data_IF_888938052790
#
_entry.id   IF_888938052790
#
_cell.length_a   1.000
_cell.length_b   1.000
_cell.length_c   1.000
_cell.angle_alpha   90.00
_cell.angle_beta   90.00
_cell.angle_gamma   90.00
#
_symmetry.space_group_name_H-M   'P 1'
#
loop_
_entity.id
_entity.type
_entity.pdbx_description
1 polymer ?
#
# COMPACT_ATOMS: atom_id res chain seq x y z
N UNK A 1 -1.80 -13.80 14.61
CA UNK A 1 -1.79 -13.52 13.04
C UNK A 1 -3.31 -14.27 12.75
N UNK A 2 -3.67 -15.56 13.09
CA UNK A 2 -4.39 -16.13 11.82
C UNK A 2 -5.90 -15.22 12.41
N UNK A 3 -6.24 -14.88 13.67
CA UNK A 3 -7.46 -14.18 14.28
C UNK A 3 -7.77 -12.67 13.33
N UNK A 4 -6.27 -12.10 13.37
CA UNK A 4 -6.47 -10.67 12.74
C UNK A 4 -6.74 -10.93 10.84
N UNK A 5 -6.53 -11.79 10.55
CA UNK A 5 -6.32 -11.90 9.14
C UNK A 5 -8.18 -12.64 8.68
N UNK A 6 -8.32 -13.29 9.64
CA UNK A 6 -10.33 -13.72 10.12
C UNK A 6 -10.83 -12.70 9.68
N UNK A 7 -10.28 -11.53 10.86
CA UNK A 7 -11.06 -10.39 10.84
C UNK A 7 -11.17 -9.45 9.73
N UNK A 8 -10.35 -9.04 9.32
CA UNK A 8 -10.10 -8.47 7.67
C UNK A 8 -10.80 -9.28 6.72
N UNK A 9 -10.92 -10.87 6.90
CA UNK A 9 -11.78 -11.09 5.75
C UNK A 9 -13.31 -11.05 5.65
N UNK A 10 -13.65 -10.96 6.91
CA UNK A 10 -15.14 -10.69 7.29
C UNK A 10 -15.81 -9.16 7.07
N UNK A 11 -14.40 -7.94 6.33
CA UNK A 11 -15.27 -6.64 5.84
C UNK A 11 -15.63 -6.74 4.12
N UNK A 12 -15.82 -8.29 3.89
CA UNK A 12 -15.48 -8.29 1.90
C UNK A 12 -17.02 -7.11 1.25
N UNK A 13 -18.45 -7.45 2.65
CA UNK A 13 -19.17 -6.13 1.88
C UNK A 13 -18.81 -4.98 2.05
N UNK A 14 -18.52 -4.77 2.94
CA UNK A 14 -17.89 -3.25 3.41
C UNK A 14 -17.16 -2.59 2.40
N UNK A 15 -16.25 -3.28 2.15
CA UNK A 15 -15.34 -3.36 1.02
C UNK A 15 -15.58 -3.12 -0.15
N UNK A 16 -16.61 -4.05 -0.78
CA UNK A 16 -17.43 -3.91 -1.83
C UNK A 16 -17.99 -2.27 -1.84
N UNK A 17 -18.94 -2.43 -0.70
CA UNK A 17 -20.04 -1.23 -0.90
C UNK A 17 -19.27 0.07 -0.81
N UNK A 18 -18.06 0.54 -0.01
CA UNK A 18 -17.38 1.21 -0.45
C UNK A 18 -16.72 1.92 -1.42
N UNK A 19 -16.24 0.93 -2.13
CA UNK A 19 -15.70 1.22 -3.44
C UNK A 19 -16.14 1.47 -4.02
N UNK A 20 -17.53 0.76 -4.14
CA UNK A 20 -18.50 1.26 -5.47
C UNK A 20 -18.54 2.53 -4.88
N UNK A 21 -18.97 2.92 -3.36
CA UNK A 21 -19.41 4.02 -3.59
C UNK A 21 -18.78 5.24 -4.00
N UNK A 22 -17.75 5.47 -3.33
CA UNK A 22 -16.32 6.44 -4.12
C UNK A 22 -16.69 5.69 -5.62
N UNK A 23 -17.05 5.10 -6.29
CA UNK A 23 -16.82 5.57 -7.67
C UNK A 23 -17.91 6.06 -7.95
N UNK A 24 -19.17 6.04 -7.42
CA UNK A 24 -20.27 7.16 -7.84
C UNK A 24 -19.95 8.10 -8.02
N UNK A 25 -18.84 8.80 -7.80
CA UNK A 25 -18.62 10.07 -7.37
C UNK A 25 -17.05 10.31 -8.43
N UNK A 26 -16.34 9.17 -8.12
CA UNK A 26 -15.36 9.87 -8.45
C UNK A 26 -14.49 8.54 -9.94
N UNK A 27 -14.17 8.88 -10.96
CA UNK A 27 -13.80 8.45 -12.00
C UNK A 27 -12.52 7.59 -11.75
N UNK A 28 -11.59 8.69 -11.08
CA UNK A 28 -10.23 8.24 -10.77
C UNK A 28 -10.15 7.04 -10.04
N UNK A 29 -9.09 6.17 -9.95
CA UNK A 29 -9.03 5.13 -9.28
C UNK A 29 -8.07 5.45 -7.72
N UNK A 30 -8.84 4.46 -7.06
CA UNK A 30 -8.28 4.88 -5.42
C UNK A 30 -6.38 4.92 -5.43
N UNK A 31 -6.22 5.89 -5.14
CA UNK A 31 -4.63 6.24 -4.66
C UNK A 31 -4.38 6.08 -3.22
N UNK A 32 -3.05 5.90 -2.91
CA UNK A 32 -2.14 5.72 -1.82
C UNK A 32 -3.02 6.60 -0.66
N UNK A 33 -2.97 8.39 -0.96
CA UNK A 33 -3.81 9.16 0.08
C UNK A 33 -5.30 8.82 0.17
N UNK A 34 -5.72 8.58 -1.10
CA UNK A 34 -7.42 7.94 -0.78
C UNK A 34 -7.53 6.55 -0.22
N UNK A 35 -6.70 5.89 -0.28
CA UNK A 35 -7.10 4.72 0.37
C UNK A 35 -6.53 4.48 2.00
N UNK A 36 -5.98 5.52 2.56
CA UNK A 36 -5.62 5.67 4.07
C UNK A 36 -6.80 6.17 4.90
N UNK A 37 -8.02 7.03 3.82
CA UNK A 37 -8.88 7.34 4.35
C UNK A 37 -10.65 6.19 4.02
N UNK A 38 -10.27 5.62 2.85
CA UNK A 38 -11.36 4.59 2.41
C UNK A 38 -11.00 3.64 3.27
N UNK A 39 -9.74 3.21 3.62
CA UNK A 39 -9.59 1.86 4.57
C UNK A 39 -9.90 2.08 6.45
N UNK A 40 -10.26 3.09 6.66
CA UNK A 40 -10.57 3.04 7.68
C UNK A 40 -12.15 3.48 7.97
N UNK A 41 -12.74 3.83 6.73
CA UNK A 41 -14.09 3.70 6.70
C UNK A 41 -14.78 2.25 6.15
N UNK A 42 -13.71 1.52 5.68
CA UNK A 42 -14.17 -0.07 5.70
C UNK A 42 -13.91 -0.71 6.98
N UNK A 43 -13.17 -0.42 8.01
CA UNK A 43 -12.67 -1.30 8.66
C UNK A 43 -13.51 -0.53 10.27
N UNK A 44 -14.25 0.56 10.11
CA UNK A 44 -14.94 1.40 11.33
C UNK A 44 -15.90 0.22 11.83
N UNK A 45 -16.29 -0.76 10.71
CA UNK A 45 -17.28 -1.23 11.10
C UNK A 45 -17.05 -2.57 11.98
N UNK A 46 -15.97 -2.67 12.30
CA UNK A 46 -15.28 -4.40 12.96
C UNK A 46 -14.29 -3.83 14.25
N UNK A 47 -13.70 -2.46 13.74
CA UNK A 47 -12.53 -2.20 14.54
C UNK A 47 -12.47 -0.28 15.33
N UNK A 48 -11.97 -0.52 16.40
CA UNK A 48 -11.89 0.85 16.82
C UNK A 48 -10.75 1.59 16.13
N UNK A 49 -10.90 2.44 15.76
CA UNK A 49 -9.60 3.22 14.85
C UNK A 49 -9.19 4.68 15.60
N UNK A 50 -7.71 4.75 15.93
CA UNK A 50 -7.52 5.63 16.09
C UNK A 50 -6.11 6.26 15.02
N UNK A 51 -6.37 7.39 14.91
CA UNK A 51 -5.75 8.09 13.75
C UNK A 51 -4.48 8.81 14.38
N UNK A 52 -3.38 8.17 14.99
CA UNK A 52 -2.80 8.47 15.54
C UNK A 52 -1.22 9.42 14.44
N UNK A 53 -1.23 8.98 13.51
CA UNK A 53 -0.68 9.50 12.59
C UNK A 53 -0.55 10.95 12.48
N UNK A 54 -2.30 11.65 12.63
CA UNK A 54 -1.94 13.05 11.96
C UNK A 54 -0.55 14.39 12.38
N UNK A 55 0.18 14.28 11.68
CA UNK A 55 1.00 15.34 12.28
C UNK A 55 2.56 14.00 11.78
N UNK A 56 3.22 13.14 11.86
CA UNK A 56 4.20 12.58 12.09
C UNK A 56 4.44 11.51 10.96
N UNK A 57 4.60 12.30 9.56
CA UNK A 57 5.22 11.54 8.29
C UNK A 57 6.07 10.42 8.63
N UNK A 58 7.53 10.72 9.96
CA UNK A 58 8.40 9.89 10.07
C UNK A 58 8.31 8.41 10.44
N UNK A 59 6.92 8.18 10.74
CA UNK A 59 7.12 6.59 11.56
C UNK A 59 6.39 5.13 11.43
N UNK A 60 6.33 5.84 9.66
CA UNK A 60 5.96 4.75 8.79
C UNK A 60 4.43 3.83 8.96
N UNK A 61 4.04 3.95 10.17
CA UNK A 61 2.29 4.27 10.21
C UNK A 61 1.66 5.11 10.43
N UNK A 62 0.34 5.03 9.55
CA UNK A 62 -0.48 5.66 9.13
C UNK A 62 -2.14 5.64 10.25
N UNK A 63 -2.19 4.34 10.53
CA UNK A 63 -3.62 4.19 10.84
C UNK A 63 -3.58 2.78 12.04
N UNK A 64 -4.03 2.96 13.46
CA UNK A 64 -4.73 1.97 14.52
C UNK A 64 -5.37 1.13 13.94
N UNK A 65 -5.80 0.07 14.44
CA UNK A 65 -6.96 -1.01 13.97
C UNK A 65 -6.92 -1.38 15.21
N UNK A 66 -7.72 -0.92 16.45
CA UNK A 66 -7.93 -1.76 18.00
C UNK A 66 -6.46 -1.87 18.37
N UNK A 67 -5.81 -2.71 18.37
CA UNK A 67 -3.84 -2.63 18.80
C UNK A 67 -3.08 -3.24 17.72
N UNK A 68 -3.77 -2.95 16.49
CA UNK A 68 -3.14 -3.34 15.13
C UNK A 68 -2.60 -2.22 14.59
N UNK A 69 -1.33 -1.99 14.43
CA UNK A 69 -0.43 -0.55 13.74
C UNK A 69 -0.69 -0.91 12.50
N UNK A 70 -0.88 -0.16 11.32
CA UNK A 70 -1.25 -0.50 9.90
C UNK A 70 -0.56 0.66 8.92
N UNK A 71 0.49 0.12 8.01
CA UNK A 71 0.99 1.00 7.27
C UNK A 71 0.16 0.94 5.59
N UNK A 72 -0.89 2.11 4.88
CA UNK A 72 -0.94 1.90 4.01
C UNK A 72 -0.61 1.76 2.86
N UNK A 73 -0.77 1.08 1.83
CA UNK A 73 0.29 1.20 0.56
C UNK A 73 -1.43 0.92 -0.57
N UNK A 74 -1.00 1.71 -1.47
CA UNK A 74 -1.62 1.46 -2.95
C UNK A 74 -1.03 1.48 -4.21
N UNK A 75 -1.27 0.64 -4.94
CA UNK A 75 -0.34 0.37 -6.20
C UNK A 75 -1.26 -0.09 -7.58
N UNK A 76 -0.48 -0.09 -8.56
CA UNK A 76 -1.05 -0.72 -10.07
C UNK A 76 -0.66 -2.10 -10.32
N UNK A 77 -1.38 -2.90 -10.94
CA UNK A 77 -0.60 -4.26 -11.61
C UNK A 77 0.36 -3.60 -12.72
N UNK A 78 1.55 -4.04 -12.72
CA UNK A 78 2.44 -4.10 -14.54
C UNK A 78 2.59 -5.31 -15.11
N UNK A 79 1.82 -5.97 -15.69
CA UNK A 79 1.90 -7.09 -15.79
C UNK A 79 1.33 -8.45 -15.02
N UNK A 80 2.71 -9.14 -14.69
CA UNK A 80 2.34 -9.60 -13.07
C UNK A 80 2.86 -9.13 -11.88
N UNK A 81 3.69 -8.20 -12.04
CA UNK A 81 4.54 -7.63 -10.51
C UNK A 81 3.74 -6.17 -10.36
N UNK A 82 4.20 -5.90 -9.48
CA UNK A 82 3.45 -4.76 -8.72
C UNK A 82 5.21 -3.82 -7.97
N UNK A 83 5.13 -3.13 -7.65
CA UNK A 83 5.78 -2.16 -7.06
C UNK A 83 5.59 -1.63 -6.24
N UNK A 84 5.91 -1.09 -4.90
CA UNK A 84 5.65 -0.10 -3.64
C UNK A 84 6.56 0.55 -3.52
N UNK A 85 5.95 1.64 -2.87
CA UNK A 85 7.27 2.67 -2.61
C UNK A 85 6.90 2.60 -0.86
N UNK A 86 7.99 2.55 0.06
CA UNK A 86 8.08 2.53 1.41
C UNK A 86 7.81 4.05 2.03
N UNK A 87 8.94 4.81 1.72
CA UNK A 87 9.87 5.83 2.51
C UNK A 87 10.50 6.78 1.72
N UNK A 88 10.87 7.89 1.76
CA UNK A 88 11.77 8.54 1.57
C UNK A 88 13.40 8.47 2.24
N UNK A 89 14.00 8.11 1.68
CA UNK A 89 15.44 8.37 2.28
C UNK A 89 16.57 9.26 2.27
N UNK A 90 16.06 10.51 2.25
CA UNK A 90 16.41 11.93 1.68
C UNK A 90 17.28 12.49 3.01
N UNK A 91 16.46 11.94 4.20
CA UNK A 91 16.49 12.27 5.25
C UNK A 91 17.54 11.42 6.24
N UNK A 92 17.75 10.00 5.54
CA UNK A 92 19.19 9.47 6.13
C UNK A 92 20.34 9.68 5.74
N UNK A 93 19.95 9.51 4.15
CA UNK A 93 21.42 9.44 3.34
C UNK A 93 21.48 11.13 2.79
N UNK A 94 22.38 11.65 3.07
CA UNK A 94 22.74 13.03 2.78
C UNK A 94 23.84 12.48 1.13
N UNK A 95 22.84 12.75 0.55
CA UNK A 95 23.67 13.33 -1.41
C UNK A 95 24.78 12.23 -1.58
N UNK A 96 25.59 11.43 -1.06
CA UNK A 96 26.36 10.67 -1.65
C UNK A 96 26.69 9.30 -1.39
N UNK A 97 26.26 8.37 -0.51
CA UNK A 97 26.10 7.52 0.27
C UNK A 97 24.57 6.58 0.10
N UNK A 98 24.06 6.77 -0.79
CA UNK A 98 22.63 5.58 -1.25
C UNK A 98 23.31 4.40 -1.58
N UNK A 99 24.48 3.97 -1.51
CA UNK A 99 24.97 2.84 -1.45
C UNK A 99 24.43 2.32 -0.01
N UNK A 100 25.19 0.70 -0.28
CA UNK A 100 24.43 -0.07 1.05
C UNK A 100 25.03 0.43 2.51
N UNK A 101 24.69 1.39 3.16
CA UNK A 101 24.89 2.16 4.28
C UNK A 101 24.49 1.43 4.98
N UNK A 102 24.94 1.09 6.27
CA UNK A 102 24.51 0.69 7.73
C UNK A 102 23.39 1.35 7.64
N UNK A 103 22.93 3.01 7.43
CA UNK A 103 22.37 3.88 8.08
C UNK A 103 21.07 3.57 6.86
N UNK A 104 20.61 2.82 6.08
CA UNK A 104 19.45 2.22 4.85
C UNK A 104 19.06 0.98 5.46
N UNK A 105 19.46 0.23 6.25
CA UNK A 105 19.20 -0.62 6.86
C UNK A 105 18.72 -0.61 8.41
N UNK A 106 19.33 0.07 8.90
CA UNK A 106 18.59 0.85 10.46
C UNK A 106 17.47 1.88 10.12
N UNK A 107 17.14 2.44 9.22
CA UNK A 107 16.44 3.29 9.20
C UNK A 107 14.79 2.28 8.49
N UNK A 108 15.71 1.22 7.33
CA UNK A 108 14.51 0.22 7.52
C UNK A 108 13.90 -0.19 8.74
N UNK A 109 14.80 -1.05 9.79
CA UNK A 109 14.57 -1.68 10.63
C UNK A 109 13.36 -0.66 11.65
N UNK A 110 14.26 0.65 11.99
CA UNK A 110 13.28 1.56 12.47
C UNK A 110 12.13 1.62 12.05
N UNK A 111 11.70 2.00 11.03
CA UNK A 111 10.22 2.17 10.62
C UNK A 111 9.41 1.20 10.50
N UNK A 112 9.78 0.37 10.04
CA UNK A 112 9.35 -1.41 10.16
C UNK A 112 8.86 -1.90 12.25
N UNK A 113 9.84 -1.39 12.69
CA UNK A 113 9.49 -1.31 13.92
C UNK A 113 7.95 -0.82 14.35
N UNK A 114 7.38 0.28 13.73
CA UNK A 114 6.24 1.42 13.70
C UNK A 114 4.68 0.38 13.70
N UNK A 115 5.00 0.17 12.89
CA UNK A 115 4.19 -1.09 12.42
C UNK A 115 3.86 -2.51 12.53
N UNK A 116 2.48 -2.97 12.32
CA UNK A 116 2.83 -4.62 12.07
C UNK A 116 2.46 -5.31 10.85
N UNK A 117 1.02 -4.69 10.06
CA UNK A 117 1.10 -5.22 8.65
C UNK A 117 0.80 -3.38 7.83
N UNK A 118 1.44 -3.99 6.73
CA UNK A 118 0.96 -3.43 5.10
C UNK A 118 -0.44 -3.54 5.20
N UNK A 119 -1.42 -2.44 4.92
CA UNK A 119 -2.29 -2.58 4.27
C UNK A 119 -2.79 -2.13 2.90
N UNK A 120 -2.49 -3.36 1.80
CA UNK A 120 -1.95 -2.70 0.25
C UNK A 120 -3.13 -3.09 -0.21
N UNK A 121 -3.39 -2.25 -1.38
CA UNK A 121 -4.93 -1.62 -2.39
C UNK A 121 -3.90 -2.19 -3.61
N UNK A 122 -4.50 -3.22 -4.40
CA UNK A 122 -3.61 -3.27 -5.56
C UNK A 122 -4.85 -3.16 -6.42
N UNK A 123 -4.45 -2.14 -7.22
CA UNK A 123 -5.50 -2.49 -9.14
C UNK A 123 -4.86 -2.35 -10.13
N UNK A 124 -5.72 -3.40 -10.51
CA UNK A 124 -5.70 -3.69 -12.28
C UNK A 124 -7.20 -2.87 -12.75
N UNK A 125 -6.18 -2.13 -13.81
CA UNK A 125 -7.23 -1.42 -14.47
C UNK A 125 -7.18 -1.60 -16.32
N UNK A 126 -6.98 -3.13 -16.45
CA UNK A 126 -6.37 -3.13 -17.76
C UNK A 126 -8.00 -2.95 -18.57
N UNK A 127 -8.75 -2.80 -17.87
CA UNK A 127 -10.51 -2.92 -18.85
C UNK A 127 -10.55 -1.46 -18.79
N UNK A 128 -11.24 -0.57 -19.44
CA UNK A 128 -11.16 0.68 -20.18
C UNK A 128 -12.67 0.84 -19.12
N UNK A 129 -13.51 -0.21 -18.54
CA UNK A 129 -14.74 0.05 -17.62
C UNK A 129 -15.12 -0.24 -16.51
N UNK A 130 -13.68 -1.13 -16.08
CA UNK A 130 -13.61 -1.89 -14.81
C UNK A 130 -12.51 -1.67 -13.95
N UNK A 131 -12.82 -1.70 -12.83
CA UNK A 131 -10.90 -1.19 -12.00
C UNK A 131 -11.40 -2.56 -11.04
N UNK A 132 -10.50 -3.27 -10.91
CA UNK A 132 -10.30 -5.04 -10.07
C UNK A 132 -9.85 -4.42 -8.88
N UNK A 133 -9.78 -4.18 -7.68
CA UNK A 133 -9.37 -3.75 -6.31
C UNK A 133 -9.15 -5.10 -5.36
N UNK A 134 -7.67 -5.23 -5.13
CA UNK A 134 -7.64 -6.65 -4.59
C UNK A 134 -6.62 -6.24 -3.33
N UNK A 135 -6.88 -6.23 -1.96
CA UNK A 135 -7.01 -5.74 -0.85
C UNK A 135 -5.89 -7.00 0.34
N UNK A 136 -4.56 -6.69 0.43
CA UNK A 136 -4.36 -7.54 0.97
C UNK A 136 -3.43 -6.82 2.40
N UNK A 137 -3.62 -7.96 3.75
CA UNK A 137 -2.95 -7.29 5.04
C UNK A 137 -1.71 -8.48 4.88
N UNK A 138 -0.60 -7.48 4.72
CA UNK A 138 0.55 -8.18 4.44
C UNK A 138 1.67 -8.20 6.33
N UNK A 139 1.54 -9.13 6.55
CA UNK A 139 2.85 -8.90 8.02
C UNK A 139 4.18 -8.29 7.54
N UNK A 140 4.73 -7.11 8.50
CA UNK A 140 5.62 -6.24 7.91
C UNK A 140 7.07 -7.49 7.67
N UNK A 141 7.13 -8.71 8.48
CA UNK A 141 8.38 -9.51 8.50
C UNK A 141 7.94 -10.53 7.63
N UNK A 142 7.45 -10.43 6.57
CA UNK A 142 6.75 -11.71 5.59
C UNK A 142 8.26 -11.51 4.85
N UNK A 143 8.79 -12.41 4.18
CA UNK A 143 9.75 -12.92 3.50
C UNK A 143 9.92 -11.76 2.07
N UNK A 144 9.05 -11.11 1.70
CA UNK A 144 9.32 -10.09 0.43
C UNK A 144 9.44 -9.02 1.24
N UNK A 145 9.41 -8.45 1.97
CA UNK A 145 10.22 -7.30 2.69
C UNK A 145 11.47 -7.64 3.54
N UNK A 146 11.89 -8.71 3.46
CA UNK A 146 12.95 -8.76 4.38
C UNK A 146 14.33 -8.36 3.97
N UNK A 147 15.17 -7.82 4.55
CA UNK A 147 16.41 -7.59 3.61
C UNK A 147 17.28 -8.14 4.03
N UNK A 148 17.68 -9.09 5.30
CA UNK A 148 18.71 -10.39 6.09
C UNK A 148 18.57 -11.38 5.46
N UNK A 149 18.04 -11.63 4.18
CA UNK A 149 17.93 -12.82 2.90
C UNK A 149 18.67 -12.32 1.49
N UNK A 150 18.43 -11.29 1.05
CA UNK A 150 18.71 -10.99 0.25
C UNK A 150 20.04 -10.74 -0.30
N UNK A 151 20.34 -11.19 -1.85
CA UNK A 151 21.80 -11.01 -2.30
C UNK A 151 21.97 -9.26 -2.95
N UNK A 152 22.92 -8.69 -3.05
CA UNK A 152 22.55 -7.05 -3.48
C UNK A 152 22.33 -7.36 -4.98
N UNK A 153 21.80 -6.64 -5.25
CA UNK A 153 21.43 -6.34 -6.57
C UNK A 153 21.66 -5.24 -7.23
N UNK A 154 22.48 -5.95 -8.74
CA UNK A 154 23.29 -4.79 -9.11
C UNK A 154 22.92 -4.10 -10.18
N UNK A 155 23.15 -2.65 -10.66
CA UNK A 155 22.62 -2.18 -11.84
C UNK A 155 22.92 -2.63 -13.10
N UNK A 156 22.39 -3.11 -14.49
CA UNK A 156 22.44 -3.74 -15.59
C UNK A 156 22.61 -2.48 -16.50
N UNK A 157 22.28 -1.29 -16.22
CA UNK A 157 22.28 -0.11 -17.17
C UNK A 157 22.30 1.09 -17.27
N UNK A 158 22.84 1.85 -17.88
CA UNK A 158 22.83 3.55 -17.41
C UNK A 158 24.06 3.81 -16.34
N UNK A 159 23.78 5.07 -16.02
CA UNK A 159 24.59 5.69 -15.10
C UNK A 159 24.99 4.57 -13.83
N UNK A 160 24.02 3.74 -13.15
CA UNK A 160 24.16 2.75 -12.19
C UNK A 160 24.48 1.47 -12.43
N UNK A 161 25.47 1.44 -13.77
CA UNK A 161 25.53 0.12 -14.56
C UNK A 161 26.95 -0.38 -13.61
N UNK A 162 26.97 -1.71 -13.06
CA UNK A 162 27.91 -2.31 -12.15
C UNK A 162 27.73 -1.63 -10.06
N UNK A 163 26.72 -1.04 -9.85
CA UNK A 163 26.92 -0.68 -8.63
C UNK A 163 25.72 -1.10 -8.02
N UNK A 164 25.62 -0.92 -6.61
CA UNK A 164 24.78 -1.86 -6.00
C UNK A 164 23.60 -1.06 -5.80
N UNK A 165 22.11 -1.20 -6.28
CA UNK A 165 20.93 -0.77 -6.35
C UNK A 165 20.03 -0.99 -5.50
N UNK A 166 20.45 -2.26 -5.02
CA UNK A 166 19.22 -2.88 -3.64
C UNK A 166 20.08 -3.57 -3.66
N UNK A 167 18.54 -4.96 -3.33
CA UNK A 167 18.61 -5.88 -2.65
C UNK A 167 17.64 -6.88 -3.09
N UNK A 168 17.93 -7.89 -3.58
CA UNK A 168 17.44 -8.89 -4.55
C UNK A 168 17.06 -10.31 -3.77
N UNK A 169 16.06 -11.22 -3.87
CA UNK A 169 15.92 -12.66 -3.60
C UNK A 169 14.97 -13.26 -5.01
N UNK A 170 14.61 -14.13 -4.78
CA UNK A 170 13.82 -15.21 -5.89
C UNK A 170 12.51 -14.81 -5.95
N UNK A 171 11.92 -13.99 -5.12
CA UNK A 171 10.34 -13.67 -5.00
C UNK A 171 10.25 -12.03 -4.98
N UNK A 172 11.45 -11.71 -4.19
CA UNK A 172 11.23 -9.94 -4.28
C UNK A 172 12.61 -9.00 -4.44
N UNK A 173 12.59 -7.53 -4.99
CA UNK A 173 13.45 -6.96 -4.74
C UNK A 173 13.06 -5.46 -4.19
N UNK A 174 14.17 -4.95 -3.46
CA UNK A 174 14.07 -3.71 -2.78
C UNK A 174 15.08 -2.73 -3.35
N UNK A 175 14.73 -1.89 -4.12
CA UNK A 175 15.61 -1.15 -4.97
C UNK A 175 15.69 0.58 -4.18
N UNK A 176 17.00 1.24 -4.61
CA UNK A 176 16.45 2.96 -3.80
C UNK A 176 17.16 3.45 -5.04
N UNK A 177 17.39 3.10 -6.07
CA UNK A 177 18.36 3.99 -7.09
C UNK A 177 17.41 4.79 -7.85
N UNK A 178 16.02 5.26 -7.56
CA UNK A 178 15.64 6.02 -9.07
C UNK A 178 15.14 7.40 -8.52
N UNK A 179 14.84 7.29 -7.27
CA UNK A 179 14.35 8.73 -6.69
C UNK A 179 14.96 8.83 -4.86
N UNK A 180 15.63 8.59 -4.32
CA UNK A 180 15.85 8.59 -2.70
C UNK A 180 14.90 7.96 -1.84
N UNK A 181 13.95 6.75 -2.54
CA UNK A 181 12.81 6.30 -2.39
C UNK A 181 13.05 4.75 -2.42
N UNK A 182 13.05 4.11 -1.10
CA UNK A 182 13.16 2.54 -1.18
C UNK A 182 11.29 2.13 -1.88
N UNK A 183 12.12 0.92 -2.74
CA UNK A 183 10.99 0.44 -3.91
C UNK A 183 10.99 -0.98 -3.37
N UNK A 184 9.64 -1.34 -3.45
CA UNK A 184 9.84 -3.06 -3.20
C UNK A 184 8.94 -3.30 -4.33
N UNK A 185 9.40 -4.51 -5.05
CA UNK A 185 9.03 -5.13 -6.04
C UNK A 185 8.66 -6.47 -6.25
N UNK A 186 7.71 -7.19 -6.33
CA UNK A 186 7.33 -8.63 -6.57
C UNK A 186 6.48 -9.35 -7.55
N UNK A 187 5.88 -10.52 -7.51
CA UNK A 187 4.65 -10.73 -8.03
C UNK A 187 3.60 -10.66 -7.49
N UNK A 188 2.41 -10.40 -8.35
CA UNK A 188 1.43 -10.49 -7.15
C UNK A 188 0.80 -11.91 -6.92
N UNK A 189 1.49 -12.73 -7.51
CA UNK A 189 1.64 -13.93 -6.87
C UNK A 189 1.55 -14.84 -5.84
N UNK A 190 2.70 -14.37 -5.41
CA UNK A 190 3.00 -14.32 -4.09
C UNK A 190 2.87 -13.60 -2.85
N UNK A 191 1.58 -13.07 -3.24
CA UNK A 191 0.40 -12.37 -2.22
C UNK A 191 -0.82 -13.17 -2.33
N UNK A 192 -1.23 -13.94 -2.64
CA UNK A 192 -2.57 -14.77 -3.22
C UNK A 192 -3.03 -15.12 -1.64
N UNK A 193 -1.59 -15.44 -0.68
CA UNK A 193 -2.07 -16.25 0.58
C UNK A 193 -2.34 -14.78 1.70
N UNK A 194 -1.96 -13.67 1.46
CA UNK A 194 -2.44 -12.56 2.08
C UNK A 194 -3.37 -11.64 1.76
N UNK A 195 -4.58 -12.20 0.17
CA UNK A 195 -5.32 -11.56 0.07
C UNK A 195 -7.49 -11.75 1.09
N UNK A 196 -7.26 -10.31 1.32
CA UNK A 196 -8.67 -10.63 1.97
C UNK A 196 -9.66 -10.33 1.60
N UNK A 197 -9.96 -9.31 0.84
CA UNK A 197 -10.85 -8.64 -0.28
C UNK A 197 -10.34 -8.52 -1.66
N UNK A 198 -11.67 -8.70 -2.56
CA UNK A 198 -11.57 -8.60 -3.58
C UNK A 198 -12.53 -7.72 -3.89
N UNK A 199 -12.89 -6.47 -5.07
CA UNK A 199 -14.14 -6.53 -5.89
C UNK A 199 -13.82 -6.15 -7.11
N UNK A 200 -14.89 -6.19 -7.76
CA UNK A 200 -14.84 -5.29 -9.72
C UNK A 200 -15.99 -4.23 -9.31
N UNK A 201 -15.19 -3.16 -9.83
CA UNK A 201 -16.29 -1.64 -9.84
C UNK A 201 -16.29 -1.18 -11.23
N UNK A 202 -17.53 -1.49 -11.79
CA UNK A 202 -17.68 -0.70 -13.24
C UNK A 202 -17.80 0.71 -12.99
N UNK A 203 -16.45 1.44 -13.71
CA UNK A 203 -16.34 2.76 -13.74
C UNK A 203 -16.60 3.35 -15.01
N UNK A 204 -17.41 2.66 -16.04
CA UNK A 204 -18.80 3.24 -17.23
C UNK A 204 -19.31 4.45 -16.99
N UNK A 205 -20.17 3.82 -15.41
CA UNK A 205 -21.14 4.39 -15.16
C UNK A 205 -21.66 6.23 -15.16
N UNK A 206 -22.26 6.85 -15.58
CA UNK A 206 -22.60 8.10 -14.97
C UNK A 206 -21.85 8.00 -13.55
N UNK A 207 -21.42 9.52 -13.49
CA UNK A 207 -21.33 10.16 -11.89
C UNK A 207 -22.39 10.84 -10.80
N UNK A 208 -22.46 10.91 -9.82
CA UNK A 208 -23.60 11.54 -9.12
C UNK A 208 -22.37 12.66 -8.71
N UNK A 209 -23.13 13.95 -9.19
CA UNK A 209 -22.52 15.07 -9.00
C UNK A 209 -22.42 15.62 -7.53
N UNK A 210 -21.24 16.48 -6.82
CA UNK A 210 -21.40 16.56 -5.66
C UNK A 210 -22.84 17.62 -5.21
N UNK A 211 -23.19 18.24 -6.16
CA UNK A 211 -24.43 19.22 -5.36
C UNK A 211 -25.79 18.11 -5.15
N UNK A 212 -25.82 17.66 -6.13
CA UNK A 212 -26.81 16.31 -6.38
C UNK A 212 -26.70 15.29 -4.52
N UNK A 213 -25.59 15.17 -3.94
CA UNK A 213 -25.43 14.68 -2.90
C UNK A 213 -25.85 15.76 -2.19
N UNK A 214 -25.22 16.65 -2.07
CA UNK A 214 -25.73 17.60 -0.89
C UNK A 214 -26.97 18.14 -0.82
N UNK A 215 -27.98 18.40 -1.80
CA UNK A 215 -28.66 18.16 -1.61
C UNK A 215 -29.76 16.80 -1.11
N UNK A 216 -29.66 16.54 -1.78
CA UNK A 216 -30.23 15.18 -1.19
C UNK A 216 -30.21 14.96 0.65
N UNK A 217 -29.16 14.71 0.79
CA UNK A 217 -28.63 15.21 2.29
C UNK A 217 -29.66 16.14 2.84
N UNK A 218 -28.98 17.63 2.30
CA UNK A 218 -29.95 18.74 3.03
C UNK A 218 -31.56 17.95 2.97
N UNK A 219 -32.28 17.69 1.96
CA UNK A 219 -33.29 17.63 1.76
C UNK A 219 -34.19 16.01 3.06
N UNK A 220 -33.05 15.63 3.44
CA UNK A 220 -33.61 14.48 4.53
C UNK A 220 -33.57 14.70 5.95
N UNK A 221 -33.42 16.17 6.36
CA UNK A 221 -33.06 16.84 7.55
C UNK A 221 -34.53 17.61 7.57
#
# INVERSE_FOLDING_TARGET
IYGTIKKFKSLKEDFSKTLNGYHMVNKAPIKESVWEEVNCDIAKSSFSISDEAKGNHASGKDNRFDNINISNKSTKVEGTNISISSYRLTTVCNDKDIGISVNIIEEIRKRDSSFDYYSLLVRDEKENSFVKYMWYIIPKDCYLFRIDNLNHKIGKRGKKKDEIIGWESKYSSITFSMSSQLWYNFSIDELKKYMVCYTEVDNSKPKIDYSQIYDSFCNTI
#
